data_IF_793665203280
#
_entry.id   IF_793665203280
#
_cell.length_a   1.000
_cell.length_b   1.000
_cell.length_c   1.000
_cell.angle_alpha   90.00
_cell.angle_beta   90.00
_cell.angle_gamma   90.00
#
_symmetry.space_group_name_H-M   'P 1'
#
loop_
_entity.id
_entity.type
_entity.pdbx_description
1 polymer ?
#
# COMPACT_ATOMS: atom_id res chain seq x y z
N UNK A 1 90.59 -23.64 1.97
CA UNK A 1 89.39 -22.53 3.10
C UNK A 1 88.28 -22.18 2.31
N UNK A 2 87.74 -23.00 2.22
CA UNK A 2 86.38 -22.99 1.88
C UNK A 2 84.76 -22.79 2.48
N UNK A 3 84.49 -21.24 1.75
CA UNK A 3 83.49 -21.01 2.21
C UNK A 3 81.90 -21.08 1.55
N UNK A 4 81.70 -22.10 2.66
CA UNK A 4 80.22 -22.14 1.92
C UNK A 4 79.13 -21.10 1.99
N UNK A 5 78.28 -21.42 1.01
CA UNK A 5 77.07 -19.99 0.86
C UNK A 5 75.89 -20.67 1.04
N UNK A 6 75.36 -20.31 2.49
CA UNK A 6 73.82 -20.36 3.03
C UNK A 6 72.96 -19.80 1.85
N UNK A 7 72.01 -20.74 0.71
CA UNK A 7 71.14 -20.08 0.49
C UNK A 7 69.83 -20.17 1.12
N UNK A 8 69.04 -19.02 1.33
CA UNK A 8 67.69 -18.53 1.98
C UNK A 8 66.97 -18.99 1.02
N UNK A 9 65.82 -20.47 1.40
CA UNK A 9 64.78 -20.33 0.96
C UNK A 9 63.74 -19.30 1.34
N UNK A 10 63.33 -18.48 0.32
CA UNK A 10 61.79 -17.86 0.82
C UNK A 10 60.86 -18.18 0.37
N UNK A 11 59.89 -18.57 1.45
CA UNK A 11 58.76 -19.07 1.54
C UNK A 11 57.55 -18.54 1.15
N UNK A 12 57.31 -18.58 -0.22
CA UNK A 12 56.19 -17.17 -0.13
C UNK A 12 54.74 -18.37 0.55
N UNK A 13 54.12 -17.58 1.31
CA UNK A 13 52.72 -17.94 1.67
C UNK A 13 51.66 -17.12 0.71
N UNK A 14 51.31 -17.97 0.17
CA UNK A 14 50.06 -17.71 -0.73
C UNK A 14 48.87 -17.49 0.36
N UNK A 15 48.45 -16.18 0.20
CA UNK A 15 47.34 -15.39 1.03
C UNK A 15 46.07 -15.76 0.14
N UNK A 16 45.42 -16.93 0.18
CA UNK A 16 43.50 -16.88 -0.03
C UNK A 16 43.28 -16.37 0.30
N UNK A 17 43.12 -14.90 -1.00
CA UNK A 17 41.62 -14.33 -0.24
C UNK A 17 40.23 -14.78 -0.09
N UNK A 18 39.74 -15.12 0.85
CA UNK A 18 38.24 -15.73 0.86
C UNK A 18 37.75 -14.29 1.16
N UNK A 19 37.19 -13.92 -0.49
CA UNK A 19 35.71 -13.09 -0.71
C UNK A 19 34.80 -13.36 0.55
N UNK A 20 34.24 -12.06 0.96
CA UNK A 20 33.13 -12.52 1.65
C UNK A 20 31.62 -12.58 0.57
N UNK A 21 31.43 -14.06 0.90
CA UNK A 21 30.43 -14.18 0.58
C UNK A 21 28.68 -13.55 0.62
N UNK A 22 28.54 -12.61 -0.49
CA UNK A 22 27.62 -11.68 -0.60
C UNK A 22 26.50 -11.87 -0.44
N UNK A 23 25.88 -11.96 1.01
CA UNK A 23 24.25 -12.36 1.35
C UNK A 23 23.05 -11.88 0.29
N UNK A 24 23.09 -12.91 -0.64
CA UNK A 24 22.34 -12.73 -1.71
C UNK A 24 20.85 -12.15 -0.50
N UNK A 25 20.43 -10.80 -0.58
CA UNK A 25 19.48 -10.03 -0.35
C UNK A 25 18.11 -10.84 -0.97
N UNK A 26 17.28 -11.91 -0.09
CA UNK A 26 15.98 -12.18 -1.17
C UNK A 26 15.54 -10.94 -1.07
N UNK A 27 14.80 -11.04 -2.59
CA UNK A 27 14.17 -10.01 -2.94
C UNK A 27 12.83 -10.40 -2.33
N UNK A 28 13.16 -8.74 -1.32
CA UNK A 28 11.59 -8.23 -0.88
C UNK A 28 10.34 -8.49 -1.67
N UNK A 29 9.20 -8.64 -1.72
CA UNK A 29 8.00 -8.81 -2.68
C UNK A 29 7.83 -7.61 -2.85
N UNK A 30 7.71 -7.01 -3.95
CA UNK A 30 7.56 -5.92 -4.40
C UNK A 30 6.38 -5.99 -4.18
N UNK A 31 5.60 -4.63 -3.84
CA UNK A 31 4.14 -4.42 -3.46
C UNK A 31 3.83 -4.36 -5.20
N UNK A 32 3.02 -5.12 -6.00
CA UNK A 32 2.42 -5.46 -7.10
C UNK A 32 1.29 -4.10 -7.27
N UNK A 33 0.11 -4.10 -6.15
CA UNK A 33 -1.14 -3.07 -6.35
C UNK A 33 -1.93 -3.84 -6.97
N UNK A 34 -2.12 -4.54 -7.51
CA UNK A 34 -2.94 -5.69 -8.89
C UNK A 34 -4.34 -5.98 -7.32
N UNK A 35 -5.12 -5.77 -8.55
CA UNK A 35 -6.71 -6.16 -7.87
C UNK A 35 -7.73 -6.86 -9.22
N UNK A 36 -8.61 -7.38 -8.40
CA UNK A 36 -10.08 -7.53 -9.12
C UNK A 36 -10.90 -7.54 -8.38
N UNK A 37 -11.61 -6.23 -8.49
CA UNK A 37 -12.78 -6.10 -7.99
C UNK A 37 -13.77 -5.59 -8.40
N UNK A 38 -14.84 -5.01 -7.35
CA UNK A 38 -16.59 -4.81 -8.17
C UNK A 38 -16.34 -3.27 -7.20
N UNK A 39 -17.14 -2.38 -7.88
CA UNK A 39 -17.96 -0.86 -7.86
C UNK A 39 -18.94 -0.91 -6.84
N UNK A 40 -19.22 -0.33 -5.84
CA UNK A 40 -20.37 -0.19 -5.07
C UNK A 40 -21.56 -0.69 -6.24
N UNK A 41 -21.68 -0.17 -7.62
CA UNK A 41 -23.16 -0.57 -8.29
C UNK A 41 -22.69 -1.76 -8.97
N UNK A 42 -21.25 -2.84 -8.67
CA UNK A 42 -21.48 -3.97 -8.89
C UNK A 42 -20.56 -3.82 -10.70
N UNK A 43 -19.84 -3.17 -10.98
CA UNK A 43 -19.19 -2.55 -11.85
C UNK A 43 -17.52 -3.66 -11.75
N UNK A 44 -17.14 -4.82 -12.57
CA UNK A 44 -16.03 -4.91 -12.74
C UNK A 44 -14.92 -4.21 -12.23
N UNK A 45 -14.01 -4.08 -11.59
CA UNK A 45 -12.53 -3.01 -12.29
C UNK A 45 -11.37 -3.45 -11.71
N UNK A 46 -9.79 -3.13 -12.39
CA UNK A 46 -8.86 -3.61 -11.67
C UNK A 46 -8.27 -2.60 -12.00
N UNK A 47 -6.52 -2.85 -11.47
CA UNK A 47 -6.20 -1.56 -11.04
C UNK A 47 -5.90 -0.78 -12.42
N UNK A 48 -5.79 -1.73 -13.61
CA UNK A 48 -5.44 -1.21 -15.33
C UNK A 48 -6.67 0.04 -15.32
N UNK A 49 -7.82 -0.07 -15.08
CA UNK A 49 -9.30 0.80 -15.02
C UNK A 49 -8.66 2.18 -14.34
N UNK A 50 -7.67 2.87 -13.83
CA UNK A 50 -7.27 3.69 -13.07
C UNK A 50 -6.21 4.27 -13.63
N UNK A 51 -5.79 3.93 -14.81
CA UNK A 51 -4.27 4.23 -15.69
C UNK A 51 -4.18 5.19 -16.18
N UNK A 52 -3.29 5.98 -15.74
CA UNK A 52 -3.54 7.75 -16.08
C UNK A 52 -4.03 8.48 -15.05
N UNK A 53 -3.98 7.87 -13.99
CA UNK A 53 -4.33 8.71 -12.58
C UNK A 53 -3.27 8.04 -11.63
N UNK A 54 -3.35 8.87 -10.19
CA UNK A 54 -2.33 8.40 -9.59
C UNK A 54 -3.59 8.37 -8.77
N UNK A 55 -3.55 6.95 -8.11
CA UNK A 55 -4.09 6.27 -7.45
C UNK A 55 -3.54 6.45 -5.70
N UNK A 56 -4.82 7.10 -4.78
CA UNK A 56 -4.47 7.28 -3.67
C UNK A 56 -5.92 6.07 -2.23
N UNK A 57 -5.05 4.78 -2.28
CA UNK A 57 -5.57 3.85 -1.59
C UNK A 57 -5.78 3.50 -0.67
N UNK A 58 -6.53 3.36 -0.18
CA UNK A 58 -6.77 3.03 1.28
C UNK A 58 -7.77 1.84 1.72
N UNK A 59 -7.43 1.13 2.10
CA UNK A 59 -8.01 -0.12 3.18
C UNK A 59 -8.92 -0.03 4.77
N UNK A 60 -9.82 -0.12 4.41
CA UNK A 60 -10.92 -0.01 5.86
C UNK A 60 -11.94 -0.72 5.51
N UNK A 61 -13.35 -0.39 6.48
CA UNK A 61 -14.57 -0.93 6.15
C UNK A 61 -15.59 0.27 7.29
N UNK A 62 -16.69 -0.11 6.71
CA UNK A 62 -18.02 0.83 7.19
C UNK A 62 -18.36 0.76 8.49
N UNK A 63 -17.88 -0.23 9.64
CA UNK A 63 -18.07 -0.83 11.31
C UNK A 63 -16.71 0.00 11.58
N UNK A 64 -15.43 0.32 11.47
CA UNK A 64 -14.60 1.05 11.70
C UNK A 64 -15.06 2.53 12.58
N UNK A 65 -15.09 2.69 13.68
CA UNK A 65 -15.73 3.74 14.69
C UNK A 65 -15.09 4.77 14.55
N UNK A 66 -13.98 4.67 14.10
CA UNK A 66 -12.67 6.22 14.46
C UNK A 66 -12.01 6.40 13.32
N UNK A 67 -10.78 5.65 13.21
CA UNK A 67 -9.61 5.86 12.12
C UNK A 67 -10.18 5.76 10.70
N UNK A 68 -10.89 5.01 10.36
CA UNK A 68 -11.87 5.17 8.91
C UNK A 68 -12.35 6.49 8.65
N UNK A 69 -13.39 6.65 9.28
CA UNK A 69 -13.49 8.20 8.81
C UNK A 69 -13.17 8.90 8.73
N UNK A 70 -11.78 9.07 10.06
CA UNK A 70 -11.01 10.57 9.95
C UNK A 70 -9.92 10.39 8.52
N UNK A 71 -9.55 9.22 8.35
CA UNK A 71 -8.64 9.03 6.96
C UNK A 71 -9.90 9.75 5.70
N UNK A 72 -10.76 9.41 5.40
CA UNK A 72 -11.83 9.90 4.37
C UNK A 72 -11.77 11.41 4.33
N UNK A 73 -12.13 11.89 5.32
CA UNK A 73 -12.59 12.98 5.81
C UNK A 73 -10.84 14.05 5.23
N UNK A 74 -9.88 13.72 6.40
CA UNK A 74 -8.53 14.03 5.41
C UNK A 74 -8.23 14.14 3.87
N UNK A 75 -8.30 12.28 3.58
CA UNK A 75 -8.49 12.77 1.80
C UNK A 75 -9.46 13.53 1.44
N UNK A 76 -10.43 13.92 1.74
CA UNK A 76 -11.48 15.07 1.06
C UNK A 76 -10.95 16.68 1.41
N UNK A 77 -9.97 16.56 2.20
CA UNK A 77 -9.30 17.97 2.79
C UNK A 77 -8.28 17.95 1.80
N UNK A 78 -7.19 17.31 1.49
CA UNK A 78 -6.06 17.08 0.73
C UNK A 78 -6.79 17.61 -0.74
N UNK A 79 -7.81 16.34 -1.55
CA UNK A 79 -8.04 16.78 -2.45
C UNK A 79 -8.73 18.41 -2.91
N UNK A 80 -9.38 18.79 -2.20
CA UNK A 80 -9.85 20.38 -2.25
C UNK A 80 -8.81 21.30 -1.95
N UNK A 81 -7.53 20.93 -0.70
CA UNK A 81 -6.40 21.99 -1.00
C UNK A 81 -5.68 21.78 -1.99
N UNK A 82 -5.76 20.60 -3.50
CA UNK A 82 -4.69 20.50 -4.69
C UNK A 82 -5.77 21.36 -5.28
N UNK A 83 -6.91 21.48 -5.16
CA UNK A 83 -7.68 22.48 -6.49
C UNK A 83 -7.78 21.27 -7.51
N UNK A 84 -6.69 22.50 -8.85
CA UNK A 84 -7.64 21.54 -10.36
C UNK A 84 -6.54 20.31 -10.49
N UNK A 85 -5.04 20.02 -9.54
CA UNK A 85 -4.73 18.90 -9.84
C UNK A 85 -5.00 17.69 -9.04
N UNK A 86 -6.49 17.95 -8.13
CA UNK A 86 -7.34 16.77 -7.46
C UNK A 86 -7.71 16.13 -8.61
N UNK A 87 -7.93 16.66 -9.88
CA UNK A 87 -8.13 16.13 -11.07
C UNK A 87 -7.67 14.49 -11.77
N UNK A 88 -6.25 14.51 -11.17
CA UNK A 88 -5.20 13.73 -11.67
C UNK A 88 -5.18 12.94 -10.71
N UNK A 89 -5.72 13.10 -9.45
CA UNK A 89 -5.53 11.74 -8.14
C UNK A 89 -7.13 10.74 -8.40
N UNK A 90 -7.21 10.15 -8.40
CA UNK A 90 -8.12 9.13 -7.97
C UNK A 90 -8.08 8.64 -6.63
N UNK A 91 -8.73 8.76 -5.25
CA UNK A 91 -8.93 8.18 -3.88
C UNK A 91 -9.73 6.88 -4.36
N UNK A 92 -8.96 5.60 -4.04
CA UNK A 92 -10.25 4.30 -3.78
C UNK A 92 -10.64 4.27 -2.39
N UNK A 93 -11.05 3.50 -1.74
CA UNK A 93 -11.16 2.80 -0.69
C UNK A 93 -12.14 1.39 -1.19
N UNK A 94 -10.92 0.58 -0.33
CA UNK A 94 -11.04 -0.75 -0.98
C UNK A 94 -12.00 -1.03 0.58
N UNK A 95 -13.02 -2.16 0.79
CA UNK A 95 -13.39 -2.40 2.11
C UNK A 95 -12.85 -4.20 2.14
N UNK A 96 -12.34 -4.41 3.79
CA UNK A 96 -11.34 -5.51 4.21
C UNK A 96 -12.86 -6.06 5.38
N UNK A 97 -13.82 -5.75 5.03
CA UNK A 97 -15.06 -6.55 5.36
C UNK A 97 -15.87 -7.14 4.26
N UNK A 98 -15.84 -7.79 3.21
CA UNK A 98 -16.91 -7.88 2.02
C UNK A 98 -18.22 -8.71 2.49
N UNK A 99 -18.38 -8.95 3.90
CA UNK A 99 -19.43 -9.95 4.38
C UNK A 99 -20.52 -8.55 4.79
N UNK A 100 -20.22 -7.58 5.83
CA UNK A 100 -20.76 -6.50 5.96
C UNK A 100 -21.05 -5.59 5.01
N UNK A 101 -19.91 -4.93 4.40
CA UNK A 101 -19.95 -4.15 3.70
C UNK A 101 -20.19 -4.25 2.14
N UNK A 102 -21.66 -4.47 1.93
CA UNK A 102 -22.32 -4.22 0.87
C UNK A 102 -22.51 -3.79 -0.06
N UNK A 103 -22.19 -3.95 -1.43
CA UNK A 103 -22.41 -2.39 -2.36
C UNK A 103 -23.38 -1.50 -1.99
N UNK A 104 -24.74 -1.34 -1.32
CA UNK A 104 -25.63 -0.05 -0.53
C UNK A 104 -25.15 0.41 0.58
N UNK A 105 -24.79 -0.62 0.98
CA UNK A 105 -24.09 -0.20 3.05
C UNK A 105 -22.85 0.75 2.51
N UNK A 106 -21.99 0.27 1.83
CA UNK A 106 -20.81 1.12 1.06
C UNK A 106 -20.70 2.26 0.59
N UNK A 107 -21.55 2.09 -0.64
CA UNK A 107 -22.71 3.26 -1.15
C UNK A 107 -23.04 5.01 -0.18
N UNK A 108 -24.04 3.80 0.92
CA UNK A 108 -24.46 4.82 1.55
C UNK A 108 -23.10 5.26 2.93
N UNK A 109 -22.08 4.72 3.33
CA UNK A 109 -21.24 5.30 4.24
C UNK A 109 -20.23 6.32 3.42
N UNK A 110 -20.35 5.98 2.10
CA UNK A 110 -19.40 6.73 1.34
C UNK A 110 -19.35 7.99 0.86
N UNK A 111 -21.34 8.01 0.65
CA UNK A 111 -22.02 9.33 0.43
C UNK A 111 -21.84 10.27 1.55
N UNK A 112 -21.35 10.16 2.99
CA UNK A 112 -20.94 11.09 3.83
C UNK A 112 -19.68 12.03 3.34
N UNK A 113 -18.68 11.37 2.48
CA UNK A 113 -17.33 12.12 2.54
C UNK A 113 -17.51 12.68 0.84
N UNK A 114 -16.25 12.95 0.30
CA UNK A 114 -15.93 13.25 -0.74
C UNK A 114 -16.41 12.57 -1.76
N UNK A 115 -16.97 13.23 -2.59
CA UNK A 115 -17.43 12.26 -3.74
C UNK A 115 -17.14 11.57 -4.89
N UNK A 116 -15.26 11.88 -4.54
CA UNK A 116 -14.35 11.53 -5.99
C UNK A 116 -14.32 10.11 -5.20
N UNK A 117 -14.51 9.69 -4.14
CA UNK A 117 -13.80 8.41 -3.49
C UNK A 117 -14.59 7.36 -3.86
N UNK A 118 -14.01 6.47 -4.59
CA UNK A 118 -14.32 5.42 -5.70
C UNK A 118 -14.50 3.94 -4.51
N UNK A 119 -15.30 3.50 -3.96
CA UNK A 119 -15.76 2.84 -2.97
C UNK A 119 -15.61 0.93 -3.91
N UNK A 120 -14.17 0.31 -3.49
CA UNK A 120 -14.70 -1.13 -4.01
C UNK A 120 -14.67 -2.06 -3.06
N UNK A 121 -15.13 -3.38 -3.39
CA UNK A 121 -15.29 -4.36 -2.56
C UNK A 121 -14.74 -5.60 -3.71
N UNK A 122 -14.59 -6.93 -3.14
CA UNK A 122 -14.63 -8.07 -3.55
C UNK A 122 -15.66 -9.06 -2.70
N UNK A 123 -15.43 -10.07 -3.11
CA UNK A 123 -15.76 -11.56 -2.19
C UNK A 123 -14.59 -11.74 -1.30
N UNK A 124 -15.04 -12.83 -0.64
CA UNK A 124 -13.68 -13.15 0.68
C UNK A 124 -12.13 -13.47 0.18
N UNK A 125 -12.00 -14.15 -1.45
CA UNK A 125 -10.87 -14.18 -2.28
C UNK A 125 -10.19 -13.16 -2.84
N UNK A 126 -11.31 -12.59 -3.44
CA UNK A 126 -11.19 -10.61 -4.16
C UNK A 126 -9.96 -10.06 -3.43
N UNK A 127 -10.68 -10.04 -2.14
CA UNK A 127 -10.55 -9.08 -1.00
C UNK A 127 -9.15 -9.29 -0.29
N UNK A 128 -8.97 -10.77 0.03
CA UNK A 128 -7.28 -11.70 0.14
C UNK A 128 -6.64 -11.33 -0.51
N UNK A 129 -6.52 -11.34 -2.31
CA UNK A 129 -5.73 -11.04 -3.03
C UNK A 129 -5.23 -9.83 -3.45
N UNK A 130 -6.30 -8.85 -3.14
CA UNK A 130 -6.19 -7.41 -2.91
C UNK A 130 -5.09 -6.84 -1.65
N UNK A 131 -5.37 -7.14 -0.98
CA UNK A 131 -4.93 -6.90 0.21
C UNK A 131 -3.12 -7.20 0.43
N UNK A 132 -3.10 -8.70 -0.40
CA UNK A 132 -1.76 -9.10 -0.69
C UNK A 132 -0.97 -8.49 -1.32
N UNK A 133 -1.63 -7.78 -2.34
CA UNK A 133 -0.94 -7.54 -3.25
C UNK A 133 -0.11 -5.55 -2.93
N UNK A 134 -1.16 -5.26 -1.79
CA UNK A 134 -0.72 -3.86 -1.15
C UNK A 134 0.02 -4.20 -0.07
N UNK A 135 0.52 -5.81 0.63
CA UNK A 135 0.79 -6.01 1.57
C UNK A 135 0.51 -5.47 2.98
N UNK A 136 -1.25 -5.10 2.44
CA UNK A 136 -2.36 -4.76 3.62
C UNK A 136 -2.26 -5.82 4.68
N UNK A 137 -1.75 -5.98 5.82
CA UNK A 137 -2.39 -6.81 7.19
C UNK A 137 -3.92 -6.61 7.59
N UNK A 138 -4.74 -7.23 7.77
CA UNK A 138 -6.04 -7.31 8.43
C UNK A 138 -6.13 -8.29 9.17
N UNK A 139 -6.84 -8.35 10.64
CA UNK A 139 -7.31 -9.30 11.22
C UNK A 139 -8.28 -8.92 12.20
N UNK A 140 -9.34 -10.07 12.08
CA UNK A 140 -11.13 -10.32 12.62
C UNK A 140 -10.48 -9.84 13.97
N UNK A 141 -11.16 -9.58 15.12
CA UNK A 141 -11.10 -9.73 16.55
C UNK A 141 -12.42 -9.67 16.92
N UNK A 142 -13.02 -10.88 17.54
CA UNK A 142 -14.15 -10.92 18.32
C UNK A 142 -14.28 -10.38 19.32
N UNK A 143 -15.58 -9.39 19.62
CA UNK A 143 -16.30 -8.26 20.39
C UNK A 143 -16.98 -9.81 21.15
N UNK A 144 -17.91 -10.80 21.20
CA UNK A 144 -18.54 -11.37 21.68
C UNK A 144 -19.81 -11.03 21.16
N UNK A 145 -20.67 -11.91 21.21
CA UNK A 145 -22.47 -11.72 20.71
C UNK A 145 -22.67 -11.60 19.64
N UNK A 146 -21.54 -12.09 18.81
CA UNK A 146 -21.37 -12.56 17.24
C UNK A 146 -20.70 -11.48 16.24
N UNK A 147 -20.40 -9.93 17.45
CA UNK A 147 -19.84 -9.08 16.59
C UNK A 147 -18.09 -9.24 16.29
N UNK A 148 -17.89 -8.54 15.57
CA UNK A 148 -16.42 -8.25 15.40
C UNK A 148 -15.65 -6.73 15.10
N UNK A 149 -14.41 -6.74 15.28
CA UNK A 149 -14.10 -5.27 14.80
C UNK A 149 -12.64 -6.16 14.10
N UNK A 150 -11.88 -5.21 13.14
CA UNK A 150 -10.54 -5.54 12.37
C UNK A 150 -9.20 -4.80 12.87
N UNK A 151 -8.47 -5.60 13.35
CA UNK A 151 -7.08 -4.52 13.41
C UNK A 151 -6.01 -4.98 11.84
N UNK A 152 -6.27 -3.52 11.46
CA UNK A 152 -5.84 -3.35 10.11
C UNK A 152 -4.64 -2.38 9.94
N UNK A 153 -3.82 -2.41 9.02
CA UNK A 153 -2.94 -1.10 8.15
C UNK A 153 -3.55 -0.15 7.46
N UNK A 154 -3.04 0.92 8.88
CA UNK A 154 -3.77 2.54 8.72
C UNK A 154 -3.07 3.43 7.92
N UNK A 155 -2.42 2.97 6.24
CA UNK A 155 -1.89 3.17 5.35
C UNK A 155 -2.28 3.70 4.23
N UNK A 156 -2.17 5.03 3.76
CA UNK A 156 -2.60 5.81 2.27
C UNK A 156 -1.79 4.78 1.04
N UNK A 157 -1.93 4.16 0.79
CA UNK A 157 -0.83 3.49 -0.61
C UNK A 157 -1.11 4.61 -1.70
N UNK A 158 -0.01 5.10 -2.58
CA UNK A 158 -0.18 5.81 -3.57
C UNK A 158 1.15 5.39 -4.85
N UNK A 159 0.02 5.06 -6.02
CA UNK A 159 0.19 4.49 -6.98
C UNK A 159 0.35 5.35 -8.29
N UNK A 160 1.35 5.66 -9.21
CA UNK A 160 1.36 6.20 -10.32
C UNK A 160 0.73 6.31 -11.24
N UNK A 161 0.48 6.92 -12.37
CA UNK A 161 -0.76 6.59 -13.66
C UNK A 161 0.10 5.59 -14.19
N UNK A 162 1.04 5.20 -14.23
CA UNK A 162 1.37 3.91 -15.14
C UNK A 162 1.35 2.50 -13.87
N UNK A 163 1.25 2.92 -12.92
CA UNK A 163 0.36 1.68 -11.48
C UNK A 163 1.61 1.13 -10.64
N UNK A 164 2.69 2.04 -10.71
CA UNK A 164 3.72 1.75 -9.77
C UNK A 164 3.41 2.28 -8.43
N UNK A 165 3.55 1.01 -7.39
CA UNK A 165 4.00 1.68 -5.90
C UNK A 165 4.93 2.71 -5.72
N UNK A 166 4.66 4.05 -5.60
CA UNK A 166 5.38 5.31 -5.05
C UNK A 166 5.72 5.09 -3.04
N UNK A 167 4.47 5.50 -2.47
CA UNK A 167 4.86 5.87 -1.16
C UNK A 167 4.09 5.05 -0.43
N UNK A 168 4.06 5.08 0.58
CA UNK A 168 2.89 4.73 2.20
C UNK A 168 3.17 6.26 2.87
N UNK A 169 1.64 6.67 3.14
CA UNK A 169 1.40 7.68 3.45
C UNK A 169 0.88 7.10 4.92
N UNK A 170 1.04 7.31 6.09
CA UNK A 170 0.21 7.02 7.39
C UNK A 170 -1.27 7.93 7.26
N UNK A 171 -1.99 7.00 8.03
CA UNK A 171 -3.34 7.33 7.83
C UNK A 171 -3.58 8.39 8.59
N UNK A 172 -3.00 8.61 9.81
CA UNK A 172 -3.01 9.86 10.69
C UNK A 172 -2.32 10.92 10.30
N UNK A 173 -2.15 11.47 8.85
CA UNK A 173 -1.37 12.47 8.08
C UNK A 173 -3.08 13.90 8.14
N UNK A 174 -2.46 14.90 8.65
CA UNK A 174 -3.75 15.91 8.10
C UNK A 174 -3.24 16.12 6.57
N UNK A 175 -4.80 16.38 6.11
CA UNK A 175 -5.18 16.68 4.63
C UNK A 175 -4.33 17.41 3.75
N UNK A 176 -3.96 18.83 4.59
CA UNK A 176 -2.48 19.42 4.43
C UNK A 176 -1.42 18.86 3.88
N UNK A 177 -0.95 17.66 4.48
CA UNK A 177 0.23 16.66 4.40
C UNK A 177 0.32 15.84 3.34
N UNK A 178 -1.02 15.37 4.02
CA UNK A 178 -1.71 14.47 2.40
C UNK A 178 -1.40 14.87 1.07
N UNK A 179 -1.95 16.35 1.13
CA UNK A 179 -1.83 17.42 -0.67
C UNK A 179 -0.13 17.29 -0.75
N UNK A 180 0.32 17.98 0.13
CA UNK A 180 1.78 18.06 -0.23
C UNK A 180 2.30 17.20 -0.75
N UNK A 181 2.44 15.92 -0.01
CA UNK A 181 3.22 14.53 -0.46
C UNK A 181 2.43 14.14 -1.79
N UNK A 182 1.21 14.52 -2.20
CA UNK A 182 0.65 14.13 -3.21
C UNK A 182 1.34 14.99 -4.30
N UNK A 183 1.66 16.29 -4.31
CA UNK A 183 2.14 17.37 -4.94
C UNK A 183 3.45 16.88 -5.22
N UNK A 184 4.65 17.15 -4.11
CA UNK A 184 6.05 16.55 -4.46
C UNK A 184 5.79 15.37 -5.32
N UNK A 185 5.33 14.16 -5.35
CA UNK A 185 5.50 13.26 -6.06
C UNK A 185 4.70 13.30 -7.51
N UNK A 186 4.20 14.10 -7.73
CA UNK A 186 3.80 14.86 -9.00
C UNK A 186 4.23 15.76 -9.81
N UNK A 187 5.59 15.98 -9.52
CA UNK A 187 6.10 16.96 -9.97
C UNK A 187 7.31 16.59 -10.72
#
# INVERSE_FOLDING_TARGET
MSVSSLRSAALAVALLGLSPARADELPTPSMTGHFLLHTVDGKTVTDASYRGKWMLVYFGYTYCPDVCPTVLNEIGVALNEMGPLAAKVQPIFITIDPMRDKGPVLKKYLSAFDPRIVGLRGDGEETEVAAKAFHVYYRAQALGNGQYTYDHSGYLYLIDPKGHFVSLLTGDLPGHDIAKELRKEME
#
